data_IF_083694730752
#
_entry.id   IF_083694730752
#
_cell.length_a   1.000
_cell.length_b   1.000
_cell.length_c   1.000
_cell.angle_alpha   90.00
_cell.angle_beta   90.00
_cell.angle_gamma   90.00
#
_symmetry.space_group_name_H-M   'P 1'
#
loop_
_entity.id
_entity.type
_entity.pdbx_description
1 polymer ?
#
# COMPACT_ATOMS: atom_id res chain seq x y z
N UNK A 1 -3.02 -9.67 28.57
CA UNK A 1 -2.52 -8.72 27.63
C UNK A 1 -2.55 -7.19 28.70
N UNK A 2 -1.03 -6.49 28.40
CA UNK A 2 -0.71 -4.86 28.79
C UNK A 2 -0.79 -4.75 27.35
N UNK A 3 -1.94 -3.78 27.29
CA UNK A 3 -1.86 -2.94 25.91
C UNK A 3 -1.65 -1.16 26.19
N UNK A 4 -0.24 -1.02 25.81
CA UNK A 4 0.30 0.16 25.69
C UNK A 4 -0.37 1.00 25.19
N UNK A 5 -0.38 2.54 25.52
CA UNK A 5 -1.54 3.68 25.50
C UNK A 5 -0.95 4.45 24.20
N UNK A 6 -1.75 3.85 22.95
CA UNK A 6 -1.38 4.74 22.10
C UNK A 6 -2.14 6.31 21.91
N UNK A 7 -1.94 6.88 20.93
CA UNK A 7 -2.57 8.54 20.50
C UNK A 7 -2.14 8.63 19.28
N UNK A 8 -3.44 8.60 18.60
CA UNK A 8 -3.56 9.55 16.63
C UNK A 8 -4.44 10.52 16.72
N UNK A 9 -4.28 10.85 15.45
CA UNK A 9 -4.51 12.02 14.89
C UNK A 9 -5.19 11.97 13.26
N UNK A 10 -6.64 11.95 13.35
CA UNK A 10 -6.67 12.27 11.81
C UNK A 10 -6.78 13.49 11.23
N UNK A 11 -6.43 13.71 9.82
CA UNK A 11 -6.05 15.02 9.50
C UNK A 11 -6.92 14.64 7.81
N UNK A 12 -8.14 15.96 7.83
CA UNK A 12 -8.74 15.68 7.02
C UNK A 12 -8.55 17.50 6.32
N UNK A 13 -8.08 17.56 4.98
CA UNK A 13 -7.86 18.36 4.28
C UNK A 13 -9.16 19.27 3.91
N UNK A 14 -8.95 20.30 3.16
CA UNK A 14 -10.27 21.64 3.20
C UNK A 14 -9.89 22.01 1.69
N UNK A 15 -8.68 21.73 1.70
CA UNK A 15 -8.30 21.88 0.34
C UNK A 15 -8.55 20.94 -0.57
N UNK A 16 -8.62 20.58 -2.06
CA UNK A 16 -9.09 19.59 -2.55
C UNK A 16 -8.24 19.70 -4.29
N UNK A 17 -7.97 18.28 -4.67
CA UNK A 17 -7.08 19.05 -6.49
C UNK A 17 -7.78 17.72 -6.92
N UNK A 18 -8.04 17.96 -8.32
CA UNK A 18 -8.31 16.57 -9.29
C UNK A 18 -7.10 15.83 -9.70
N UNK A 19 -6.92 14.51 -9.28
CA UNK A 19 -6.06 13.78 -9.47
C UNK A 19 -6.10 13.08 -11.35
N UNK A 20 -4.67 12.69 -11.67
CA UNK A 20 -4.98 12.14 -12.85
C UNK A 20 -6.03 11.00 -13.70
N UNK A 21 -6.36 10.26 -12.35
CA UNK A 21 -7.46 9.35 -12.39
C UNK A 21 -8.60 9.78 -12.45
N UNK A 22 -8.89 11.17 -12.57
CA UNK A 22 -9.95 12.28 -12.30
C UNK A 22 -10.43 11.96 -10.72
N UNK A 23 -10.30 11.40 -10.22
CA UNK A 23 -10.93 11.59 -8.69
C UNK A 23 -10.73 12.91 -7.76
N UNK A 24 -11.30 14.04 -7.27
CA UNK A 24 -11.09 14.71 -6.41
C UNK A 24 -10.96 14.09 -5.14
N UNK A 25 -9.59 14.62 -4.87
CA UNK A 25 -8.48 14.23 -3.22
C UNK A 25 -8.36 15.25 -2.64
N UNK A 26 -7.91 14.89 -1.23
CA UNK A 26 -7.37 16.13 -0.55
C UNK A 26 -6.09 16.28 -1.24
N UNK A 27 -5.54 18.08 -1.19
CA UNK A 27 -4.28 18.28 -1.60
C UNK A 27 -2.96 17.65 -0.77
N UNK A 28 -2.95 17.86 0.76
CA UNK A 28 -1.79 17.61 1.27
C UNK A 28 -1.82 16.31 1.35
N UNK A 29 -2.71 15.54 1.75
CA UNK A 29 -2.31 13.84 1.53
C UNK A 29 -2.34 13.55 0.51
N UNK A 30 -2.53 13.89 -0.86
CA UNK A 30 -1.69 14.01 -2.20
C UNK A 30 -0.42 14.32 -2.02
N UNK A 31 0.04 15.49 -1.93
CA UNK A 31 1.42 15.66 -1.63
C UNK A 31 2.22 14.88 -0.76
N UNK A 32 1.86 14.40 0.39
CA UNK A 32 2.38 13.65 1.21
C UNK A 32 2.98 12.23 1.01
N UNK A 33 1.72 11.84 0.02
CA UNK A 33 2.04 10.47 -0.73
C UNK A 33 2.91 9.97 -1.73
N UNK A 34 3.09 11.49 -2.49
CA UNK A 34 3.61 11.46 -3.46
C UNK A 34 5.49 11.61 -3.36
N UNK A 35 5.78 12.73 -2.44
CA UNK A 35 7.04 12.79 -1.78
C UNK A 35 7.08 11.39 -0.78
N UNK A 36 6.48 10.83 0.00
CA UNK A 36 6.73 9.08 0.18
C UNK A 36 6.84 8.26 -0.79
N UNK A 37 6.42 8.34 -1.91
CA UNK A 37 7.11 7.58 -3.20
C UNK A 37 7.47 8.18 -3.32
N UNK A 38 8.64 9.50 -3.59
CA UNK A 38 9.64 10.08 -4.26
C UNK A 38 10.96 8.89 -3.48
N UNK A 39 10.76 9.35 -1.69
CA UNK A 39 11.10 8.32 -0.68
C UNK A 39 11.82 7.02 -1.03
N UNK A 40 10.74 6.38 -1.59
CA UNK A 40 10.79 4.77 -1.00
C UNK A 40 11.12 4.24 -2.92
N UNK A 41 10.68 5.18 -4.27
CA UNK A 41 11.00 4.85 -5.72
C UNK A 41 12.08 5.43 -5.76
N UNK A 42 12.87 6.74 -5.64
CA UNK A 42 14.21 7.40 -6.18
C UNK A 42 13.39 8.15 -7.81
N UNK A 43 12.44 8.23 -7.95
CA UNK A 43 11.39 8.92 -8.80
C UNK A 43 11.69 10.50 -8.67
N UNK A 44 11.09 11.36 -9.44
CA UNK A 44 11.15 12.50 -9.36
C UNK A 44 9.54 12.82 -9.29
N UNK A 45 9.05 14.19 -7.98
CA UNK A 45 8.54 14.32 -8.03
C UNK A 45 7.18 14.85 -8.90
N UNK A 46 7.36 15.15 -9.75
CA UNK A 46 6.72 15.75 -11.12
C UNK A 46 5.89 14.44 -12.03
N UNK A 47 7.47 13.18 -12.25
CA UNK A 47 7.14 11.71 -12.51
C UNK A 47 5.93 11.58 -11.77
N UNK A 48 5.97 11.59 -10.34
CA UNK A 48 4.95 10.62 -9.66
C UNK A 48 3.64 11.78 -9.50
N UNK A 49 4.15 13.24 -9.64
CA UNK A 49 2.54 13.38 -9.63
C UNK A 49 1.81 13.52 -11.10
N UNK A 50 2.33 13.39 -11.76
CA UNK A 50 1.75 12.80 -13.60
C UNK A 50 1.11 11.79 -13.20
N UNK A 51 1.65 10.51 -12.29
CA UNK A 51 1.37 9.39 -13.05
C UNK A 51 -0.77 9.12 -12.02
N UNK A 52 -1.27 8.31 -12.15
CA UNK A 52 -2.35 7.65 -11.50
C UNK A 52 -2.05 7.30 -10.09
N UNK A 53 -2.89 6.93 -9.41
CA UNK A 53 -2.62 6.52 -7.91
C UNK A 53 -1.97 4.60 -8.61
N UNK A 54 -2.41 4.38 -8.92
CA UNK A 54 -1.99 2.82 -9.22
C UNK A 54 -0.83 2.63 -10.21
N UNK A 55 -0.67 3.72 -11.31
CA UNK A 55 0.62 3.51 -11.69
C UNK A 55 1.69 3.80 -10.93
N UNK A 56 1.41 4.63 -10.20
CA UNK A 56 2.30 5.59 -8.91
C UNK A 56 2.70 4.23 -8.02
N UNK A 57 1.71 3.66 -7.42
CA UNK A 57 2.05 2.76 -6.38
C UNK A 57 2.54 1.35 -7.49
N UNK A 58 2.22 1.15 -8.50
CA UNK A 58 3.19 -0.04 -9.15
C UNK A 58 4.60 0.43 -9.13
N UNK A 59 5.30 1.24 -9.25
CA UNK A 59 6.54 1.88 -9.06
C UNK A 59 7.72 1.55 -8.05
N UNK A 60 6.58 0.97 -6.74
CA UNK A 60 7.00 0.47 -5.26
C UNK A 60 7.69 -1.16 -5.65
N UNK A 61 6.95 -1.64 -6.84
CA UNK A 61 7.23 -2.99 -6.92
C UNK A 61 8.53 -2.77 -7.79
N UNK A 62 8.68 -2.08 -8.88
CA UNK A 62 9.96 -1.65 -9.59
C UNK A 62 11.30 -1.42 -8.56
N UNK A 63 10.92 -0.22 -8.01
CA UNK A 63 11.80 -0.20 -6.45
C UNK A 63 11.99 -1.42 -6.08
N UNK A 64 11.15 -2.14 -5.34
CA UNK A 64 11.79 -3.03 -4.83
C UNK A 64 12.55 -4.28 -5.27
N UNK A 65 13.05 -4.09 -6.50
CA UNK A 65 14.01 -5.12 -7.39
C UNK A 65 15.61 -4.61 -7.45
N UNK A 66 15.33 -2.68 -6.91
CA UNK A 66 16.71 -2.32 -7.48
C UNK A 66 17.16 -1.94 -5.57
N UNK A 67 18.63 -2.89 -5.83
CA UNK A 67 19.34 -2.70 -4.79
C UNK A 67 20.16 -1.32 -4.09
N UNK A 68 19.58 -0.18 -4.97
CA UNK A 68 19.50 1.29 -4.73
C UNK A 68 18.51 1.63 -4.09
N UNK A 69 17.49 1.09 -3.31
CA UNK A 69 16.13 1.77 -2.21
C UNK A 69 16.28 0.45 -1.45
N UNK A 70 15.58 0.88 -0.12
CA UNK A 70 14.99 0.23 0.99
C UNK A 70 14.30 -0.86 1.39
N UNK A 71 13.93 -0.95 -0.17
CA UNK A 71 12.25 -1.69 -0.46
C UNK A 71 13.00 -3.36 -0.80
N UNK A 72 12.30 -4.31 0.11
CA UNK A 72 12.53 -5.64 -0.39
C UNK A 72 11.21 -6.73 -1.31
N UNK A 73 11.76 -6.98 -2.07
CA UNK A 73 10.63 -8.48 -3.17
C UNK A 73 10.19 -8.89 -1.88
N UNK A 74 8.75 -8.70 -1.63
CA UNK A 74 8.04 -10.24 -0.35
C UNK A 74 8.00 -11.30 -1.30
N UNK A 75 9.22 -11.87 -1.12
CA UNK A 75 8.55 -13.38 -1.85
C UNK A 75 8.36 -14.35 -0.91
N UNK A 76 6.91 -15.02 -1.22
CA UNK A 76 6.31 -15.83 -0.24
C UNK A 76 7.32 -16.83 -0.60
N UNK A 77 7.93 -17.42 0.44
CA UNK A 77 8.70 -18.55 0.15
C UNK A 77 7.54 -19.55 1.37
N UNK A 78 7.11 -20.53 -0.05
CA UNK A 78 6.36 -21.59 0.49
C UNK A 78 7.03 -22.71 1.25
N UNK A 79 6.04 -22.90 2.54
CA UNK A 79 6.68 -23.75 3.27
C UNK A 79 5.95 -25.49 2.92
N UNK A 80 6.17 -25.94 3.59
CA UNK A 80 5.82 -27.34 4.52
C UNK A 80 4.65 -26.75 5.58
N UNK A 81 3.40 -26.82 5.90
CA UNK A 81 2.48 -26.56 7.25
C UNK A 81 1.89 -25.26 6.64
N UNK A 82 2.47 -25.05 5.16
CA UNK A 82 1.09 -23.70 4.43
C UNK A 82 -0.14 -24.84 4.14
N UNK A 83 0.13 -26.00 4.04
CA UNK A 83 -0.74 -26.86 3.20
C UNK A 83 -1.42 -27.41 4.56
N UNK A 84 -1.13 -27.42 5.80
CA UNK A 84 -1.65 -27.30 7.47
C UNK A 84 -2.47 -26.38 7.42
N UNK A 85 -2.56 -25.31 6.92
CA UNK A 85 -2.95 -23.97 7.47
C UNK A 85 -4.44 -24.54 6.65
N UNK A 86 -5.50 -25.21 7.23
CA UNK A 86 -6.66 -25.19 6.91
C UNK A 86 -7.98 -24.64 6.93
N UNK A 87 -8.90 -24.48 5.88
CA UNK A 87 -9.89 -23.17 6.08
C UNK A 87 -10.52 -23.30 7.18
N UNK A 88 -10.34 -24.17 8.25
CA UNK A 88 -10.38 -23.91 10.04
C UNK A 88 -9.79 -23.21 10.24
N UNK A 89 -8.22 -23.27 10.27
CA UNK A 89 -6.99 -22.61 10.74
C UNK A 89 -7.34 -20.92 10.43
N UNK A 90 -7.65 -21.12 8.61
CA UNK A 90 -7.83 -19.47 8.19
C UNK A 90 -9.04 -18.91 8.64
N UNK A 91 -10.28 -19.56 8.92
CA UNK A 91 -11.66 -18.92 9.97
C UNK A 91 -11.19 -18.47 10.70
N UNK A 92 -10.40 -19.25 11.93
CA UNK A 92 -10.07 -18.59 13.19
C UNK A 92 -9.47 -17.14 13.32
N UNK A 93 -8.21 -17.03 12.30
CA UNK A 93 -7.24 -16.17 12.10
C UNK A 93 -7.38 -14.87 11.93
N UNK A 94 -8.56 -15.07 10.38
CA UNK A 94 -9.20 -14.33 9.50
C UNK A 94 -10.69 -14.50 9.29
N UNK A 95 -11.43 -14.60 10.22
CA UNK A 95 -12.64 -14.45 10.34
C UNK A 95 -13.36 -13.87 9.15
N UNK A 96 -12.80 -12.67 8.72
CA UNK A 96 -13.43 -11.60 8.00
C UNK A 96 -13.42 -11.55 6.56
N UNK A 97 -12.70 -13.00 6.03
CA UNK A 97 -11.90 -12.93 4.71
C UNK A 97 -12.57 -13.57 3.42
N UNK A 98 -13.40 -12.69 3.03
CA UNK A 98 -14.91 -12.57 2.93
C UNK A 98 -14.66 -12.16 1.20
N UNK A 99 -13.24 -12.33 0.33
CA UNK A 99 -13.08 -11.64 -1.09
C UNK A 99 -13.23 -13.54 -1.78
N UNK A 100 -14.70 -12.95 -2.34
CA UNK A 100 -15.13 -14.57 -3.09
C UNK A 100 -13.70 -13.39 -4.50
N UNK A 101 -12.98 -15.03 -4.75
CA UNK A 101 -12.08 -14.54 -5.53
C UNK A 101 -12.60 -14.96 -7.14
N UNK A 102 -14.31 -14.97 -7.60
CA UNK A 102 -14.32 -14.39 -9.33
C UNK A 102 -13.68 -13.13 -9.49
N UNK A 103 -12.56 -12.99 -9.98
CA UNK A 103 -11.85 -11.88 -10.68
C UNK A 103 -12.14 -12.58 -12.40
N UNK A 104 -12.68 -11.76 -12.84
CA UNK A 104 -13.52 -11.51 -13.96
C UNK A 104 -11.69 -11.22 -15.13
#
# INVERSE_FOLDING_TARGET
>A
MTADPELNAEVVDGDTVKAPEGVTVGKLPRDFRIRKFVEMTGLSYEKLDAMTFVEAADQLAIAATKASTILAVNNVKHRWYFFTITESMRKISDPQFNCNGNAS
#
